data_IF_411092144185
#
_entry.id   IF_411092144185
#
_cell.length_a   1.000
_cell.length_b   1.000
_cell.length_c   1.000
_cell.angle_alpha   90.00
_cell.angle_beta   90.00
_cell.angle_gamma   90.00
#
_symmetry.space_group_name_H-M   'P 1'
#
loop_
_entity.id
_entity.type
_entity.pdbx_description
1 polymer ?
#
# COMPACT_ATOMS: atom_id res chain seq x y z
N UNK A 1 -8.64 44.66 -12.81
CA UNK A 1 -8.98 43.96 -11.96
C UNK A 1 -7.92 43.02 -12.19
N UNK A 2 -6.96 42.21 -11.05
CA UNK A 2 -5.91 41.32 -11.19
C UNK A 2 -6.57 39.78 -11.09
N UNK A 3 -6.51 38.82 -11.93
CA UNK A 3 -6.65 37.42 -12.04
C UNK A 3 -5.70 36.68 -11.51
N UNK A 4 -5.42 36.03 -10.49
CA UNK A 4 -4.74 34.93 -10.10
C UNK A 4 -5.59 33.38 -10.58
N UNK A 5 -4.87 32.63 -11.58
CA UNK A 5 -4.92 31.43 -12.40
C UNK A 5 -4.04 30.15 -11.31
N UNK A 6 -4.73 29.60 -10.91
CA UNK A 6 -4.52 28.33 -9.62
C UNK A 6 -4.70 27.11 -10.21
N UNK A 7 -3.09 26.62 -10.97
CA UNK A 7 -2.87 25.20 -11.36
C UNK A 7 -2.58 24.39 -10.90
N UNK A 8 -3.19 23.23 -10.19
CA UNK A 8 -2.42 22.44 -9.25
C UNK A 8 -2.09 21.05 -9.95
N UNK A 9 -1.20 20.50 -8.96
CA UNK A 9 -0.85 19.39 -9.60
C UNK A 9 -1.63 17.69 -10.42
N UNK A 10 -0.87 17.11 -11.14
CA UNK A 10 -1.83 16.10 -11.92
C UNK A 10 -2.38 15.33 -11.24
N UNK A 11 -2.42 15.11 -9.80
CA UNK A 11 -2.59 13.68 -8.39
C UNK A 11 -3.78 14.89 -7.67
N UNK A 12 -3.74 16.17 -7.54
CA UNK A 12 -4.93 16.77 -6.59
C UNK A 12 -6.58 16.44 -7.22
N UNK A 13 -6.88 16.59 -6.42
CA UNK A 13 -8.56 15.70 -6.69
C UNK A 13 -9.27 16.07 -5.78
N UNK A 14 -10.48 16.31 -5.86
CA UNK A 14 -11.55 16.37 -4.94
C UNK A 14 -12.24 15.33 -3.80
N UNK A 15 -12.33 15.81 -2.31
CA UNK A 15 -12.56 16.70 -1.85
C UNK A 15 -11.08 18.06 -1.72
N UNK A 16 -10.02 17.56 -1.91
CA UNK A 16 -8.88 17.65 -1.93
C UNK A 16 -8.62 19.11 -2.37
N UNK A 17 -8.42 19.24 -3.64
CA UNK A 17 -9.18 20.31 -4.72
C UNK A 17 -9.54 21.83 -4.21
N UNK A 18 -10.93 21.74 -3.72
CA UNK A 18 -11.92 22.45 -3.18
C UNK A 18 -10.81 22.83 -1.34
N UNK A 19 -10.38 22.33 -0.91
CA UNK A 19 -9.95 22.62 0.50
C UNK A 19 -8.49 23.38 0.03
N UNK A 20 -7.66 23.21 -1.32
CA UNK A 20 -6.79 23.88 -1.79
C UNK A 20 -6.59 25.27 -1.86
N UNK A 21 -7.82 25.19 -3.40
CA UNK A 21 -8.21 26.60 -3.37
C UNK A 21 -8.71 27.55 -2.67
N UNK A 22 -9.60 26.78 -1.40
CA UNK A 22 -10.25 27.92 0.20
C UNK A 22 -8.75 28.41 0.68
N UNK A 23 -8.13 27.63 0.38
CA UNK A 23 -6.52 27.56 1.57
C UNK A 23 -5.87 28.74 0.88
N UNK A 24 -5.57 28.77 -0.55
CA UNK A 24 -5.00 29.59 -1.14
C UNK A 24 -5.65 30.96 -1.46
N UNK A 25 -6.85 30.71 -1.63
CA UNK A 25 -7.57 32.20 -2.09
C UNK A 25 -7.73 33.13 -0.54
N UNK A 26 -8.00 32.44 0.46
CA UNK A 26 -7.82 32.96 1.94
C UNK A 26 -6.55 33.77 1.93
N UNK A 27 -5.31 33.13 1.94
CA UNK A 27 -3.91 33.48 2.17
C UNK A 27 -3.70 34.48 1.14
N UNK A 28 -3.97 34.32 -0.18
CA UNK A 28 -4.38 35.67 -1.17
C UNK A 28 -4.89 37.04 -0.60
N UNK A 29 -6.34 36.61 -0.45
CA UNK A 29 -7.05 37.95 0.53
C UNK A 29 -6.15 39.09 1.58
N UNK A 30 -5.56 37.96 2.53
CA UNK A 30 -4.52 38.62 3.58
C UNK A 30 -3.73 39.16 3.34
N UNK A 31 -2.89 39.48 1.45
CA UNK A 31 -2.14 39.99 1.37
C UNK A 31 -1.94 41.24 0.35
N UNK A 32 -3.47 40.85 -0.15
CA UNK A 32 -3.68 41.87 -1.33
C UNK A 32 -5.68 41.59 -2.04
N UNK A 33 -6.53 42.97 -1.74
CA UNK A 33 -7.50 43.05 -1.46
C UNK A 33 -7.74 42.90 -3.31
N UNK A 34 -9.00 42.49 -3.70
CA UNK A 34 -9.85 42.28 -5.01
C UNK A 34 -8.29 41.75 -5.91
N UNK A 35 -8.44 40.24 -5.95
CA UNK A 35 -7.28 39.43 -6.52
C UNK A 35 -8.76 38.49 -6.67
N UNK A 36 -9.17 37.87 -7.95
CA UNK A 36 -9.53 37.25 -8.56
C UNK A 36 -9.01 36.16 -8.72
N UNK A 37 -9.19 34.70 -7.53
CA UNK A 37 -8.65 33.41 -7.57
C UNK A 37 -9.50 32.71 -9.04
N UNK A 38 -8.79 32.58 -9.73
CA UNK A 38 -9.78 31.54 -11.00
C UNK A 38 -9.13 29.59 -10.88
N UNK A 39 -9.59 28.71 -9.83
CA UNK A 39 -9.10 27.42 -10.38
C UNK A 39 -9.22 26.74 -11.61
N UNK A 40 -7.98 25.95 -12.00
CA UNK A 40 -7.96 25.62 -13.38
C UNK A 40 -8.10 24.03 -13.01
N UNK A 41 -9.16 23.26 -12.96
CA UNK A 41 -9.18 22.11 -12.37
C UNK A 41 -9.15 20.80 -13.78
N UNK A 42 -7.81 21.02 -13.98
CA UNK A 42 -7.24 20.17 -15.55
C UNK A 42 -7.26 18.46 -15.09
N UNK A 43 -6.93 18.08 -13.48
CA UNK A 43 -6.74 17.17 -13.16
C UNK A 43 -7.82 16.00 -13.74
N UNK A 44 -9.18 16.51 -13.56
CA UNK A 44 -9.94 15.56 -13.94
C UNK A 44 -10.11 14.93 -15.10
N UNK A 45 -9.42 15.74 -16.17
CA UNK A 45 -9.92 15.79 -17.59
C UNK A 45 -7.80 15.07 -17.98
N UNK A 46 -7.05 15.54 -17.59
CA UNK A 46 -5.39 14.96 -17.87
C UNK A 46 -4.66 14.96 -17.25
N UNK A 47 -4.81 14.47 -15.64
CA UNK A 47 -4.53 14.35 -14.92
C UNK A 47 -3.93 12.49 -14.34
N UNK A 48 -3.18 12.04 -13.41
CA UNK A 48 -2.93 10.91 -13.24
C UNK A 48 -4.44 10.53 -12.33
N UNK A 49 -5.18 9.00 -13.05
CA UNK A 49 -6.21 8.14 -12.33
C UNK A 49 -5.32 7.21 -11.36
N UNK A 50 -5.31 7.41 -10.17
CA UNK A 50 -5.10 6.37 -9.66
C UNK A 50 -5.09 5.02 -9.17
N UNK A 51 -4.67 3.68 -9.67
CA UNK A 51 -4.90 2.97 -9.41
C UNK A 51 -5.12 2.26 -7.93
N UNK A 52 -6.42 1.43 -7.92
CA UNK A 52 -7.05 0.81 -6.87
C UNK A 52 -7.76 1.54 -5.83
N UNK A 53 -8.50 2.92 -6.49
CA UNK A 53 -8.91 4.16 -5.40
C UNK A 53 -7.56 5.18 -5.10
N UNK A 54 -6.65 4.81 -5.21
CA UNK A 54 -5.37 5.40 -4.67
C UNK A 54 -5.04 4.70 -3.50
N UNK A 55 -5.40 3.21 -3.25
CA UNK A 55 -4.99 2.53 -2.62
C UNK A 55 -3.17 1.92 -2.73
N UNK A 56 -2.32 2.40 -1.50
CA UNK A 56 -0.82 2.14 -1.85
C UNK A 56 -0.44 0.42 -2.35
N UNK A 57 -1.71 0.03 -3.36
CA UNK A 57 -1.09 -1.32 -3.98
C UNK A 57 -0.58 -1.30 -5.25
N UNK A 58 0.81 -1.76 -5.05
CA UNK A 58 1.67 -2.01 -6.05
C UNK A 58 0.74 -2.76 -7.54
N UNK A 59 0.84 -2.46 -8.41
CA UNK A 59 0.07 -3.16 -10.02
C UNK A 59 0.30 -4.26 -9.93
N UNK A 60 -0.67 -5.10 -10.16
CA UNK A 60 -0.27 -6.63 -10.92
C UNK A 60 0.41 -6.98 -11.79
N UNK A 61 0.36 -5.81 -12.76
CA UNK A 61 1.44 -5.63 -13.65
C UNK A 61 2.56 -4.83 -13.33
N UNK A 62 3.93 -5.04 -13.00
CA UNK A 62 4.46 -4.24 -12.71
C UNK A 62 5.14 -2.92 -13.56
N UNK A 63 4.28 -2.54 -14.39
CA UNK A 63 4.22 -1.14 -14.84
C UNK A 63 4.44 -0.11 -13.95
N UNK A 64 5.21 0.17 -13.01
CA UNK A 64 6.02 1.13 -12.82
C UNK A 64 6.56 2.32 -13.69
N UNK A 65 5.83 3.43 -13.92
CA UNK A 65 5.87 4.57 -14.98
C UNK A 65 7.69 5.01 -15.10
N UNK A 66 8.33 4.19 -15.66
CA UNK A 66 9.15 5.11 -16.78
C UNK A 66 8.91 5.98 -17.79
N UNK A 67 9.00 6.89 -18.15
CA UNK A 67 8.92 8.06 -19.35
C UNK A 67 9.56 6.91 -20.59
N UNK A 68 8.84 6.10 -21.11
CA UNK A 68 9.56 5.61 -22.59
C UNK A 68 9.90 3.95 -22.19
N UNK A 69 8.82 2.97 -21.51
CA UNK A 69 9.19 1.77 -22.30
C UNK A 69 7.64 1.01 -22.01
N UNK A 70 7.46 0.28 -22.70
CA UNK A 70 5.92 -0.80 -22.48
C UNK A 70 6.47 -1.43 -21.62
N UNK A 71 5.45 -3.05 -21.12
CA UNK A 71 5.75 -4.16 -20.56
C UNK A 71 7.47 -4.71 -21.04
N UNK A 72 8.38 -3.60 -20.16
CA UNK A 72 10.14 -4.34 -20.37
C UNK A 72 9.66 -6.00 -20.20
N UNK A 73 9.89 -6.94 -20.53
CA UNK A 73 9.84 -8.19 -20.39
C UNK A 73 10.95 -7.90 -19.19
N UNK A 74 11.38 -8.37 -17.42
CA UNK A 74 12.34 -8.02 -16.54
C UNK A 74 13.76 -8.79 -17.20
N UNK A 75 14.15 -7.41 -17.08
CA UNK A 75 15.59 -7.50 -17.91
C UNK A 75 16.40 -8.63 -17.12
N UNK A 76 16.59 -9.57 -17.54
CA UNK A 76 17.88 -10.26 -16.91
C UNK A 76 18.58 -9.91 -15.85
N UNK A 77 18.03 -10.24 -15.05
CA UNK A 77 18.61 -9.68 -13.63
C UNK A 77 18.40 -9.42 -12.75
N UNK A 78 17.02 -8.50 -13.02
CA UNK A 78 15.88 -8.06 -11.92
C UNK A 78 15.73 -9.46 -10.44
N UNK A 79 16.13 -9.68 -10.17
CA UNK A 79 15.93 -11.01 -9.02
C UNK A 79 15.10 -10.57 -7.69
N UNK A 80 15.38 -8.61 -7.46
CA UNK A 80 13.97 -8.38 -6.78
C UNK A 80 12.64 -8.02 -7.29
N UNK A 81 12.44 -7.44 -8.79
CA UNK A 81 11.25 -7.47 -9.20
C UNK A 81 10.61 -8.99 -9.63
N UNK A 82 11.40 -9.83 -9.58
CA UNK A 82 10.80 -11.63 -10.02
C UNK A 82 10.48 -11.69 -8.07
N UNK A 83 11.36 -11.38 -7.38
CA UNK A 83 10.64 -12.04 -5.79
C UNK A 83 9.46 -11.08 -5.25
N UNK A 84 8.88 -9.78 -5.86
CA UNK A 84 7.92 -9.29 -5.76
C UNK A 84 6.81 -9.47 -6.51
N UNK A 85 6.91 -10.20 -7.48
CA UNK A 85 6.03 -10.84 -8.27
C UNK A 85 5.59 -11.91 -7.68
N UNK A 86 6.21 -13.17 -7.27
CA UNK A 86 5.92 -14.05 -6.47
C UNK A 86 5.28 -13.60 -5.25
N UNK A 87 5.39 -12.42 -4.63
CA UNK A 87 4.50 -11.96 -3.24
C UNK A 87 3.56 -11.69 -4.02
N UNK A 88 3.37 -11.25 -5.39
CA UNK A 88 2.28 -10.52 -5.52
C UNK A 88 1.10 -11.92 -5.75
N UNK A 89 1.35 -12.76 -6.44
CA UNK A 89 0.94 -14.00 -7.00
C UNK A 89 0.33 -14.48 -5.78
N UNK A 90 1.23 -15.33 -4.74
CA UNK A 90 1.01 -15.96 -3.63
C UNK A 90 1.71 -14.82 -1.87
N UNK A 91 1.12 -14.16 -1.51
CA UNK A 91 1.23 -14.05 -0.06
C UNK A 91 2.29 -14.56 0.71
N UNK A 92 2.26 -15.87 0.58
CA UNK A 92 2.48 -16.91 1.31
C UNK A 92 4.00 -17.72 0.43
N UNK A 93 4.47 -17.14 -0.24
CA UNK A 93 5.59 -17.72 -1.29
C UNK A 93 6.91 -17.84 -0.09
N UNK A 94 6.90 -16.81 0.23
CA UNK A 94 8.69 -16.72 1.23
C UNK A 94 8.19 -17.93 2.40
N UNK A 95 7.30 -17.23 3.38
CA UNK A 95 7.06 -18.34 4.11
C UNK A 95 6.71 -20.10 3.71
N UNK A 96 6.44 -20.35 2.38
CA UNK A 96 6.27 -21.72 1.74
C UNK A 96 8.06 -21.90 1.14
N UNK A 97 9.03 -21.27 0.85
CA UNK A 97 10.21 -21.26 1.12
C UNK A 97 11.04 -21.65 2.49
N UNK A 98 10.68 -20.59 3.42
CA UNK A 98 11.03 -20.98 4.74
C UNK A 98 10.71 -22.22 4.87
N UNK A 99 9.37 -22.86 5.10
CA UNK A 99 8.71 -24.55 4.85
C UNK A 99 9.45 -25.03 4.39
N UNK A 100 10.30 -24.99 3.34
CA UNK A 100 10.45 -25.74 2.39
C UNK A 100 12.30 -25.72 2.88
N UNK A 101 12.72 -25.12 3.57
CA UNK A 101 14.47 -25.30 4.10
C UNK A 101 14.41 -25.80 5.17
N UNK A 102 13.00 -26.02 6.01
CA UNK A 102 12.70 -26.29 7.18
C UNK A 102 13.35 -27.88 7.06
N UNK A 103 14.33 -28.51 7.58
CA UNK A 103 14.80 -29.92 7.88
C UNK A 103 13.69 -30.86 8.63
N UNK A 104 14.02 -31.83 8.49
CA UNK A 104 12.45 -32.75 8.65
C UNK A 104 12.33 -33.07 10.57
N UNK A 105 11.19 -33.32 10.53
CA UNK A 105 10.53 -32.57 11.91
C UNK A 105 11.08 -33.95 12.86
N UNK A 106 12.74 -33.28 13.80
CA UNK A 106 12.81 -34.15 14.50
C UNK A 106 11.90 -34.12 15.98
N UNK A 107 12.37 -35.35 16.50
CA UNK A 107 11.70 -34.93 17.87
C UNK A 107 12.25 -34.09 18.91
N UNK A 108 11.30 -33.24 19.59
CA UNK A 108 12.00 -32.34 20.52
C UNK A 108 11.87 -32.71 22.08
N UNK A 109 13.45 -32.25 22.65
CA UNK A 109 12.74 -32.85 24.22
C UNK A 109 11.62 -32.42 24.76
N UNK A 110 10.79 -32.98 25.43
CA UNK A 110 9.50 -32.57 26.81
C UNK A 110 9.87 -31.08 26.68
N UNK A 111 8.70 -29.96 26.51
CA UNK A 111 9.05 -28.65 27.38
C UNK A 111 9.53 -27.52 26.10
N UNK A 112 9.85 -28.21 25.46
CA UNK A 112 10.74 -27.33 23.95
C UNK A 112 9.20 -26.69 23.00
N UNK A 113 9.59 -25.27 22.94
CA UNK A 113 8.64 -24.19 22.54
C UNK A 113 9.29 -24.30 21.19
N UNK A 114 7.71 -24.34 19.93
CA UNK A 114 8.09 -24.44 18.99
C UNK A 114 8.55 -23.02 18.74
N UNK A 115 9.03 -22.71 18.01
CA UNK A 115 9.46 -21.30 17.18
C UNK A 115 8.12 -20.54 16.59
N UNK A 116 7.28 -21.64 16.11
CA UNK A 116 6.01 -21.01 15.50
C UNK A 116 4.84 -20.53 16.57
N UNK A 117 5.00 -21.32 17.39
CA UNK A 117 4.13 -21.03 18.50
C UNK A 117 4.21 -19.26 19.02
N UNK A 118 5.57 -18.59 19.21
CA UNK A 118 5.44 -17.65 19.37
C UNK A 118 4.68 -16.95 18.38
N UNK A 119 5.26 -17.13 16.58
CA UNK A 119 4.38 -16.55 15.72
C UNK A 119 3.00 -16.33 16.00
N UNK A 120 2.88 -17.55 16.33
CA UNK A 120 0.65 -17.99 16.48
C UNK A 120 0.50 -16.69 17.24
N UNK A 121 1.04 -16.80 18.69
CA UNK A 121 0.48 -16.05 19.54
C UNK A 121 0.26 -14.57 19.49
N UNK A 122 1.57 -14.62 18.61
CA UNK A 122 1.42 -12.75 18.75
C UNK A 122 0.63 -12.00 17.57
N UNK A 123 0.38 -13.21 16.70
CA UNK A 123 -0.92 -13.13 15.57
C UNK A 123 -2.55 -13.32 16.23
N UNK A 124 -2.39 -14.11 16.96
CA UNK A 124 -4.11 -14.01 18.17
C UNK A 124 -3.98 -12.92 18.64
N UNK A 125 -2.87 -12.58 19.36
CA UNK A 125 -2.81 -11.45 20.19
C UNK A 125 -3.66 -10.52 19.03
N UNK A 126 -2.62 -10.31 18.21
CA UNK A 126 -3.22 -9.04 17.59
C UNK A 126 -4.56 -8.84 16.68
N UNK A 127 -5.17 -10.14 16.21
CA UNK A 127 -6.12 -10.33 16.13
C UNK A 127 -7.56 -9.85 16.88
N UNK A 128 -7.35 -10.37 18.37
CA UNK A 128 -8.09 -9.62 19.35
C UNK A 128 -8.17 -8.64 19.56
N UNK A 129 -7.62 -7.46 18.72
CA UNK A 129 -6.97 -6.36 19.32
C UNK A 129 -7.93 -5.46 17.66
N UNK A 130 -8.75 -6.24 17.13
CA UNK A 130 -9.61 -6.01 16.17
C UNK A 130 -8.81 -5.30 14.81
N UNK A 131 -9.27 -4.57 14.18
CA UNK A 131 -8.55 -3.09 12.88
C UNK A 131 -8.20 -2.22 13.65
N UNK A 132 -8.48 -1.78 14.94
CA UNK A 132 -7.67 -0.39 15.04
C UNK A 132 -6.03 -1.04 15.08
N UNK A 133 -5.17 -1.28 15.19
CA UNK A 133 -4.00 -1.55 14.67
C UNK A 133 -3.82 -1.34 14.08
N UNK A 134 -4.12 -1.39 12.45
CA UNK A 134 -4.01 -1.29 10.75
C UNK A 134 -5.30 -0.04 10.80
N UNK A 135 -5.65 0.81 11.12
CA UNK A 135 -6.56 1.44 10.95
C UNK A 135 -6.26 2.35 9.59
N UNK A 136 -5.38 2.40 9.44
CA UNK A 136 -4.15 3.02 8.36
C UNK A 136 -4.32 2.04 7.05
N UNK A 137 -4.16 0.95 7.01
CA UNK A 137 -3.89 -0.28 6.00
C UNK A 137 -5.76 -0.84 6.12
N UNK A 138 -6.51 -0.40 6.57
CA UNK A 138 -7.90 -0.62 6.20
C UNK A 138 -9.02 -1.80 7.31
N UNK A 139 -9.88 -2.05 6.88
CA UNK A 139 -10.50 -3.14 7.56
C UNK A 139 -9.68 -4.63 7.31
N UNK A 140 -10.13 -5.30 8.01
CA UNK A 140 -10.03 -6.99 7.84
C UNK A 140 -8.67 -7.43 8.06
N UNK A 141 -7.91 -7.01 9.05
CA UNK A 141 -6.52 -6.95 9.69
C UNK A 141 -6.72 -8.27 11.21
N UNK A 142 -7.70 -8.10 11.62
CA UNK A 142 -8.28 -9.44 12.20
C UNK A 142 -8.23 -10.25 11.96
N UNK A 143 -8.97 -10.77 10.91
CA UNK A 143 -9.44 -11.70 9.73
C UNK A 143 -8.14 -12.03 9.54
N UNK A 144 -7.33 -11.14 8.41
CA UNK A 144 -6.10 -11.58 7.64
C UNK A 144 -5.55 -12.20 9.06
N UNK A 145 -4.65 -11.99 10.06
CA UNK A 145 -3.96 -12.41 11.40
C UNK A 145 -5.05 -13.66 11.80
N UNK A 146 -5.96 -13.87 11.65
CA UNK A 146 -6.48 -14.97 12.48
C UNK A 146 -6.41 -16.48 11.18
N UNK A 147 -6.62 -15.78 9.67
CA UNK A 147 -6.15 -16.60 8.94
C UNK A 147 -4.66 -17.07 8.61
N UNK A 148 -4.04 -15.89 8.92
CA UNK A 148 -2.07 -16.56 9.17
C UNK A 148 -1.49 -17.24 10.05
N UNK A 149 -2.43 -17.05 11.44
CA UNK A 149 -2.21 -17.92 12.43
C UNK A 149 -2.46 -19.39 12.37
N UNK A 150 -3.88 -19.57 11.71
CA UNK A 150 -3.93 -20.87 11.31
C UNK A 150 -3.42 -21.73 10.12
N UNK A 151 -2.59 -20.60 9.41
CA UNK A 151 -2.22 -20.82 8.43
C UNK A 151 -1.11 -22.33 8.20
N UNK A 152 -1.19 -23.09 7.70
CA UNK A 152 -0.32 -24.71 7.57
C UNK A 152 0.89 -24.70 7.62
N UNK A 153 1.68 -23.43 7.09
CA UNK A 153 2.70 -23.41 7.01
C UNK A 153 3.77 -22.89 8.14
N UNK A 154 2.55 -22.33 9.47
CA UNK A 154 3.33 -22.22 10.63
C UNK A 154 3.11 -23.40 11.69
N UNK A 155 2.82 -24.86 10.77
CA UNK A 155 3.01 -26.21 11.19
C UNK A 155 1.54 -26.35 11.87
N UNK A 156 1.77 -27.38 13.20
CA UNK A 156 0.15 -27.73 13.69
C UNK A 156 0.48 -26.99 14.70
#
# INVERSE_FOLDING_TARGET
MTAVVFVHGTGVREPGLTALVARVTAGLGEQRDGLRVVPYAWGAAHGATLAAGGASLPPRSGTTRGIGEGPSQPLPGDETAATWAALYADPSAELALAAAGSGPAVERPPGTVPPQQRIRALLTALAARGDEPGAEAGPGLARAATDLAAHPLLGP
#
